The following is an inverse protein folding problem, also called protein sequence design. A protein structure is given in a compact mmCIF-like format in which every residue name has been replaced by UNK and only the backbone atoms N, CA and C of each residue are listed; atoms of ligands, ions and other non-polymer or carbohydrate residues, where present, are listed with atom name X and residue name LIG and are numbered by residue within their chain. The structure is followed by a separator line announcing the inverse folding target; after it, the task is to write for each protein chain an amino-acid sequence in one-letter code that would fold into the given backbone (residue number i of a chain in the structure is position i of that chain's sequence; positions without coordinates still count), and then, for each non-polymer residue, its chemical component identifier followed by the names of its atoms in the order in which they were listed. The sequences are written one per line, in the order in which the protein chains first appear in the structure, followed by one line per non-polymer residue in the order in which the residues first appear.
data_IF_865731008004
#
_entry.id   IF_865731008004
#
_cell.length_a   1.000
_cell.length_b   1.000
_cell.length_c   1.000
_cell.angle_alpha   90.00
_cell.angle_beta   90.00
_cell.angle_gamma   90.00
#
_symmetry.space_group_name_H-M   'P 1'
#
loop_
_entity.id
_entity.type
_entity.pdbx_description
1 polymer ?
#
# COMPACT_ATOMS: atom_id res chain seq x y z
N UNK A 1 -1.05 -16.34 9.02
CA UNK A 1 -1.49 -16.98 7.76
C UNK A 1 -2.59 -16.27 7.27
N UNK A 2 -1.86 -15.43 5.93
CA UNK A 2 -2.63 -14.61 5.47
C UNK A 2 -1.72 -14.38 4.48
N UNK A 3 -2.90 -13.91 2.69
CA UNK A 3 -1.99 -14.09 1.57
C UNK A 3 -1.89 -14.94 0.27
N UNK A 4 -3.38 -15.91 0.83
CA UNK A 4 -3.33 -16.60 -0.19
C UNK A 4 -4.60 -16.86 -0.82
N UNK A 5 -5.72 -16.00 -0.68
CA UNK A 5 -7.12 -15.78 -0.90
C UNK A 5 -6.90 -15.21 -2.56
N UNK A 6 -6.30 -14.07 -2.59
CA UNK A 6 -6.77 -13.34 -3.93
C UNK A 6 -5.09 -13.37 -4.60
N UNK A 7 -4.81 -14.38 -4.67
CA UNK A 7 -3.08 -14.54 -5.89
C UNK A 7 -4.30 -13.99 -7.19
N UNK A 8 -4.59 -13.11 -7.61
CA UNK A 8 -5.05 -12.18 -9.06
C UNK A 8 -4.27 -12.85 -9.85
N UNK A 9 -4.45 -13.45 -11.02
CA UNK A 9 -4.10 -14.28 -11.91
C UNK A 9 -3.73 -13.48 -13.04
N UNK A 10 -3.35 -11.95 -12.64
CA UNK A 10 -2.91 -10.98 -13.73
C UNK A 10 -1.71 -10.68 -12.99
N UNK A 11 -0.80 -11.86 -13.14
CA UNK A 11 0.64 -11.73 -13.66
C UNK A 11 0.63 -11.05 -15.32
N UNK A 12 0.75 -10.10 -14.97
CA UNK A 12 1.35 -9.40 -16.69
C UNK A 12 2.72 -9.66 -16.76
N UNK A 13 2.04 -11.05 -18.02
CA UNK A 13 3.60 -11.83 -18.00
C UNK A 13 4.47 -10.78 -18.44
N UNK A 14 5.98 -11.23 -18.01
CA UNK A 14 6.97 -10.37 -18.51
C UNK A 14 7.00 -9.82 -19.81
N UNK A 15 7.55 -8.11 -19.63
CA UNK A 15 7.56 -7.82 -21.11
C UNK A 15 8.34 -8.09 -22.18
N UNK A 16 7.37 -8.27 -23.07
CA UNK A 16 8.13 -9.04 -24.03
C UNK A 16 8.55 -7.91 -25.47
N UNK A 17 9.54 -7.88 -25.67
CA UNK A 17 10.17 -7.06 -26.66
C UNK A 17 9.21 -7.15 -28.07
N UNK A 18 8.93 -7.80 -28.89
CA UNK A 18 8.18 -8.71 -29.77
C UNK A 18 7.18 -7.76 -30.08
N UNK A 19 6.11 -7.86 -28.66
CA UNK A 19 4.82 -7.40 -28.43
C UNK A 19 5.15 -5.92 -28.45
N UNK A 20 6.12 -5.07 -27.68
CA UNK A 20 6.29 -3.84 -27.26
C UNK A 20 6.56 -2.77 -28.76
N UNK A 21 7.29 -3.59 -29.40
CA UNK A 21 7.51 -3.42 -30.81
C UNK A 21 6.01 -3.14 -31.81
N UNK A 22 5.60 -4.01 -31.80
CA UNK A 22 3.68 -4.54 -32.29
C UNK A 22 2.83 -3.16 -31.81
N UNK A 23 2.66 -2.88 -30.30
CA UNK A 23 1.99 -1.87 -29.27
C UNK A 23 2.54 -0.51 -30.25
N UNK A 24 4.02 -0.13 -30.71
CA UNK A 24 4.55 0.85 -30.73
C UNK A 24 3.96 1.08 -32.44
N UNK A 25 4.12 0.13 -33.34
CA UNK A 25 3.83 0.18 -34.52
C UNK A 25 1.76 0.37 -34.74
N UNK A 26 0.98 -0.29 -33.73
CA UNK A 26 -0.41 -0.06 -33.53
C UNK A 26 -0.58 1.28 -33.21
N UNK A 27 -0.14 1.75 -32.33
CA UNK A 27 -0.35 3.16 -31.85
C UNK A 27 -0.05 4.26 -32.74
N UNK A 28 1.03 3.88 -33.39
CA UNK A 28 1.34 5.35 -34.56
C UNK A 28 0.33 5.24 -35.34
N UNK A 29 0.01 4.20 -35.95
CA UNK A 29 -1.48 3.63 -36.92
C UNK A 29 -2.61 4.67 -36.60
N UNK A 30 -2.64 3.89 -34.90
CA UNK A 30 -4.08 4.67 -34.53
C UNK A 30 -4.41 6.23 -34.54
N UNK A 31 -2.87 6.60 -34.18
CA UNK A 31 -2.34 8.11 -34.58
C UNK A 31 -3.22 8.87 -35.58
N UNK A 32 -2.56 8.19 -36.51
CA UNK A 32 -2.85 8.82 -37.71
C UNK A 32 -4.14 8.69 -38.50
N UNK A 33 -5.01 7.57 -37.83
CA UNK A 33 -6.21 7.69 -37.88
C UNK A 33 -6.66 8.70 -37.17
N UNK A 34 -5.72 9.55 -36.25
CA UNK A 34 -6.97 10.20 -35.42
C UNK A 34 -7.95 9.58 -33.99
N UNK A 35 -7.28 8.54 -33.68
CA UNK A 35 -8.34 7.54 -32.88
C UNK A 35 -7.71 8.71 -31.26
N UNK A 36 -8.66 9.01 -30.91
CA UNK A 36 -8.99 9.68 -29.38
C UNK A 36 -8.23 8.93 -28.79
N UNK A 37 -8.35 8.16 -28.32
CA UNK A 37 -7.30 7.41 -27.16
C UNK A 37 -5.83 7.19 -27.38
N UNK A 38 -5.72 7.04 -29.20
CA UNK A 38 -4.44 7.30 -29.30
C UNK A 38 -3.49 8.49 -29.06
N UNK A 39 -4.11 10.16 -29.29
CA UNK A 39 -3.86 11.14 -29.24
C UNK A 39 -4.23 11.76 -27.52
N UNK A 40 -4.84 10.51 -26.87
CA UNK A 40 -4.60 11.21 -25.23
C UNK A 40 -3.19 10.62 -24.85
N UNK A 41 -3.13 9.11 -25.85
CA UNK A 41 -1.57 8.58 -24.85
C UNK A 41 -0.64 9.51 -25.52
N UNK A 42 -0.53 9.85 -26.87
CA UNK A 42 0.62 11.11 -26.82
C UNK A 42 0.45 12.14 -25.72
N UNK A 43 -0.79 12.83 -25.64
CA UNK A 43 -0.47 13.91 -24.74
C UNK A 43 -0.22 13.86 -23.08
N UNK A 44 -0.52 12.58 -23.12
CA UNK A 44 0.09 11.90 -21.52
C UNK A 44 1.76 11.53 -21.62
N UNK A 45 1.58 11.24 -22.07
CA UNK A 45 3.35 10.27 -22.12
C UNK A 45 4.47 10.49 -23.44
N UNK A 46 4.06 11.86 -24.39
CA UNK A 46 5.54 12.38 -25.16
C UNK A 46 5.66 13.09 -24.24
N UNK A 47 7.97 13.03 -24.52
CA UNK A 47 8.30 14.20 -23.93
C UNK A 47 7.77 15.77 -24.37
N UNK A 48 7.70 15.88 -25.61
CA UNK A 48 7.10 17.07 -25.82
C UNK A 48 6.00 17.57 -25.64
N UNK A 49 5.27 16.84 -25.32
CA UNK A 49 3.65 17.03 -24.44
C UNK A 49 4.09 17.84 -23.04
N UNK A 50 5.12 17.42 -22.35
CA UNK A 50 5.19 17.59 -21.18
C UNK A 50 6.07 18.98 -21.24
N UNK A 51 6.82 19.30 -22.38
CA UNK A 51 7.45 20.84 -22.34
C UNK A 51 7.17 21.55 -22.96
N UNK A 52 5.81 21.11 -23.97
CA UNK A 52 5.81 22.34 -24.77
C UNK A 52 3.79 22.76 -24.24
N UNK A 53 3.88 23.79 -23.98
CA UNK A 53 2.47 24.35 -23.60
C UNK A 53 1.13 23.78 -24.40
N UNK A 54 1.52 24.09 -25.46
CA UNK A 54 0.81 23.39 -26.77
C UNK A 54 0.74 22.55 -27.59
N UNK A 55 1.15 21.11 -26.70
CA UNK A 55 0.93 20.07 -27.69
C UNK A 55 -0.17 19.84 -28.31
N UNK A 56 -0.50 20.44 -29.38
CA UNK A 56 -1.56 20.24 -30.73
C UNK A 56 -1.12 18.57 -31.65
N UNK A 57 -1.74 17.96 -30.81
CA UNK A 57 -1.99 16.75 -31.86
C UNK A 57 -2.79 16.62 -33.03
N UNK A 58 -3.16 17.64 -33.69
CA UNK A 58 -3.72 18.21 -34.98
C UNK A 58 -2.55 18.10 -35.76
N UNK A 59 -1.29 19.00 -35.44
CA UNK A 59 -0.54 19.47 -36.64
C UNK A 59 0.67 18.57 -35.87
N UNK A 60 0.88 17.84 -35.03
CA UNK A 60 2.16 17.03 -34.59
C UNK A 60 2.22 15.50 -35.58
N UNK A 61 3.12 15.42 -36.13
CA UNK A 61 3.22 13.99 -37.27
C UNK A 61 4.12 13.08 -36.25
N UNK A 62 3.78 12.62 -35.72
CA UNK A 62 4.82 11.35 -34.77
C UNK A 62 5.14 10.50 -35.71
N UNK A 63 6.71 9.94 -35.60
CA UNK A 63 7.66 9.05 -35.96
C UNK A 63 7.41 7.23 -35.10
N UNK A 64 7.89 6.30 -35.79
CA UNK A 64 7.82 5.11 -35.08
C UNK A 64 8.50 5.40 -33.70
N UNK A 65 9.74 6.54 -33.59
CA UNK A 65 10.54 6.51 -32.52
C UNK A 65 9.49 7.30 -30.99
N UNK A 66 8.77 8.16 -32.20
CA UNK A 66 7.51 9.05 -30.98
C UNK A 66 6.84 7.90 -30.57
N UNK A 67 6.18 7.21 -31.18
CA UNK A 67 5.16 6.12 -30.61
C UNK A 67 5.98 5.14 -29.57
N UNK A 68 7.43 4.28 -29.99
CA UNK A 68 8.31 3.87 -28.95
C UNK A 68 8.44 4.62 -27.33
N UNK A 69 8.81 5.69 -27.38
CA UNK A 69 8.77 6.76 -26.13
C UNK A 69 7.40 6.84 -25.66
N UNK A 70 6.33 6.75 -26.26
CA UNK A 70 5.66 6.78 -25.57
C UNK A 70 4.75 5.07 -25.08
N UNK A 71 5.35 4.24 -25.76
CA UNK A 71 4.75 2.83 -24.77
C UNK A 71 5.90 2.66 -24.18
N UNK A 72 7.12 2.69 -24.30
CA UNK A 72 8.28 2.90 -22.93
C UNK A 72 7.89 3.48 -21.93
N UNK A 73 7.25 4.89 -22.11
CA UNK A 73 6.90 5.85 -20.67
C UNK A 73 5.50 5.44 -19.57
N UNK A 74 4.55 4.42 -20.56
CA UNK A 74 3.51 3.80 -20.24
C UNK A 74 4.22 2.54 -19.10
N UNK A 75 5.42 2.05 -19.92
CA UNK A 75 5.57 0.91 -18.85
C UNK A 75 6.69 1.22 -17.72
N UNK A 76 6.59 2.71 -17.24
CA UNK A 76 7.39 3.26 -16.46
C UNK A 76 9.23 3.69 -16.76
N UNK A 77 8.97 3.72 -17.79
CA UNK A 77 10.48 3.43 -18.16
C UNK A 77 10.41 4.65 -19.41
N UNK A 78 11.57 5.66 -18.95
CA UNK A 78 11.64 7.05 -19.50
C UNK A 78 11.86 6.96 -21.10
N UNK A 79 12.58 5.99 -21.72
CA UNK A 79 13.03 5.88 -23.52
C UNK A 79 12.85 4.54 -23.65
N UNK A 80 12.68 4.33 -24.92
CA UNK A 80 12.87 3.02 -25.60
C UNK A 80 14.04 1.83 -25.50
N UNK A 81 15.34 2.48 -25.38
CA UNK A 81 16.63 1.72 -24.72
C UNK A 81 16.82 1.15 -23.26
N UNK A 82 16.05 2.23 -22.87
CA UNK A 82 16.10 1.75 -21.41
C UNK A 82 14.99 0.41 -21.03
N UNK A 83 13.60 0.42 -21.84
CA UNK A 83 13.11 -0.62 -22.35
C UNK A 83 13.61 -1.76 -22.07
N UNK A 84 14.52 -1.46 -23.57
CA UNK A 84 15.02 -2.97 -23.98
C UNK A 84 16.15 -3.55 -23.06
N UNK A 85 16.75 -2.83 -22.54
CA UNK A 85 18.02 -2.88 -21.23
C UNK A 85 17.10 -3.74 -20.41
N UNK A 86 16.04 -3.22 -19.61
CA UNK A 86 15.08 -4.41 -18.70
C UNK A 86 14.66 -5.09 -19.04
N UNK A 87 13.79 -5.44 -20.43
CA UNK A 87 13.32 -6.71 -20.77
C UNK A 87 14.62 -7.79 -20.58
N UNK A 88 15.96 -7.48 -21.07
CA UNK A 88 17.17 -8.24 -21.40
C UNK A 88 17.87 -8.33 -20.07
N UNK A 89 17.63 -7.65 -19.33
CA UNK A 89 17.99 -7.94 -17.74
C UNK A 89 16.97 -8.60 -17.16
N UNK A 90 15.66 -8.64 -16.80
CA UNK A 90 15.15 -9.30 -16.51
C UNK A 90 15.11 -11.02 -17.10
N UNK A 91 14.99 -11.18 -18.74
CA UNK A 91 16.03 -12.31 -19.31
C UNK A 91 16.87 -12.88 -18.23
N UNK A 92 18.16 -12.46 -18.14
CA UNK A 92 19.26 -13.41 -18.18
C UNK A 92 18.99 -13.17 -16.73
N UNK A 93 18.60 -12.48 -15.65
CA UNK A 93 18.19 -12.84 -14.39
C UNK A 93 17.28 -14.31 -14.39
N UNK A 94 16.28 -14.46 -15.19
CA UNK A 94 15.55 -15.27 -14.92
C UNK A 94 16.29 -16.54 -15.54
N UNK A 95 17.22 -16.31 -16.86
CA UNK A 95 17.77 -17.88 -17.29
C UNK A 95 19.10 -17.96 -16.10
N UNK A 96 19.32 -16.99 -15.46
CA UNK A 96 20.55 -17.70 -13.63
C UNK A 96 19.45 -18.16 -12.93
N UNK A 97 18.58 -17.77 -13.04
CA UNK A 97 17.43 -18.83 -11.70
C UNK A 97 17.06 -19.62 -12.02
N UNK A 98 16.73 -20.12 -13.40
CA UNK A 98 16.22 -21.27 -14.13
C UNK A 98 17.20 -22.24 -14.05
N UNK A 99 18.90 -21.90 -14.36
CA UNK A 99 19.58 -22.89 -14.46
C UNK A 99 20.48 -23.14 -12.52
N UNK A 100 20.02 -22.70 -11.91
CA UNK A 100 19.71 -23.43 -10.16
C UNK A 100 21.26 -22.68 -9.63
N UNK A 101 21.92 -21.76 -10.89
CA UNK A 101 23.08 -21.44 -10.37
C UNK A 101 23.13 -19.67 -9.74
N UNK A 102 22.11 -18.83 -9.51
CA UNK A 102 22.27 -17.66 -9.13
C UNK A 102 23.27 -17.17 -8.22
N UNK A 103 23.92 -16.50 -8.22
CA UNK A 103 24.68 -15.41 -7.53
C UNK A 103 24.38 -14.87 -7.10
N UNK A 104 24.72 -15.28 -5.14
CA UNK A 104 23.73 -14.50 -4.34
C UNK A 104 24.36 -12.92 -4.35
N UNK A 105 23.37 -11.95 -4.02
CA UNK A 105 23.47 -10.59 -4.30
C UNK A 105 23.99 -10.05 -3.35
N UNK A 106 23.71 -11.02 -2.35
CA UNK A 106 23.94 -10.79 -0.50
C UNK A 106 25.23 -11.36 0.37
N UNK A 107 25.82 -12.47 -0.45
CA UNK A 107 26.26 -13.28 -0.65
C UNK A 107 27.51 -12.73 0.18
N UNK A 108 27.74 -11.57 0.13
CA UNK A 108 29.35 -11.04 0.31
C UNK A 108 29.69 -10.76 2.25
N UNK A 109 28.30 -10.89 2.78
CA UNK A 109 28.35 -10.55 4.20
C UNK A 109 26.99 -10.98 5.08
N UNK A 110 26.78 -11.56 5.63
CA UNK A 110 25.75 -11.70 6.39
C UNK A 110 24.59 -11.07 6.99
N UNK A 111 23.62 -11.17 5.77
CA UNK A 111 22.53 -9.96 5.70
C UNK A 111 20.92 -10.80 6.62
N UNK A 112 20.63 -9.35 6.64
CA UNK A 112 19.11 -9.84 7.41
C UNK A 112 18.11 -8.85 6.09
N UNK A 113 17.08 -9.66 5.18
CA UNK A 113 15.91 -8.63 5.00
C UNK A 113 14.96 -8.36 5.52
N UNK A 114 14.73 -7.13 5.96
CA UNK A 114 13.13 -6.77 6.71
C UNK A 114 12.34 -6.68 5.49
N UNK A 115 10.91 -7.18 6.15
CA UNK A 115 9.54 -6.96 5.35
C UNK A 115 8.70 -6.74 6.55
N UNK A 116 7.42 -6.05 6.18
CA UNK A 116 6.17 -6.10 6.88
C UNK A 116 5.44 -7.09 6.65
N UNK A 117 5.46 -7.87 5.70
CA UNK A 117 4.77 -9.14 5.48
C UNK A 117 6.06 -10.36 4.88
N UNK A 118 5.37 -11.41 4.38
CA UNK A 118 6.03 -12.69 4.01
C UNK A 118 5.96 -12.92 3.09
N UNK A 119 5.03 -12.40 2.10
CA UNK A 119 5.12 -12.31 0.85
C UNK A 119 6.12 -12.50 -0.09
N UNK A 120 7.16 -12.39 0.10
CA UNK A 120 8.53 -11.87 -0.81
C UNK A 120 9.48 -12.93 -0.29
N UNK A 121 9.49 -13.78 1.06
CA UNK A 121 10.25 -14.46 1.59
C UNK A 121 10.95 -15.25 0.33
N UNK A 122 9.64 -16.35 0.33
CA UNK A 122 9.85 -17.38 -0.90
C UNK A 122 10.58 -16.88 -2.03
N UNK A 123 10.25 -15.57 -3.14
CA UNK A 123 10.39 -15.16 -4.04
C UNK A 123 12.13 -14.76 -3.45
N UNK A 124 12.26 -14.17 -2.58
CA UNK A 124 13.51 -13.77 -2.72
C UNK A 124 15.03 -14.88 -2.41
N UNK A 125 14.45 -16.28 -1.50
CA UNK A 125 15.22 -16.95 -1.41
C UNK A 125 15.35 -17.84 -3.29
N UNK A 126 13.96 -17.77 -3.85
CA UNK A 126 14.23 -18.07 -5.42
C UNK A 126 14.90 -17.20 -6.33
N UNK A 127 15.12 -15.95 -5.42
CA UNK A 127 15.30 -15.12 -6.48
C UNK A 127 17.17 -15.27 -6.12
N UNK A 128 17.99 -15.93 -5.04
CA UNK A 128 19.04 -16.64 -5.05
C UNK A 128 19.81 -15.83 -4.10
N UNK A 129 18.94 -14.85 -3.07
CA UNK A 129 19.42 -14.29 -1.58
C UNK A 129 19.47 -15.08 -0.74
N UNK A 130 20.55 -15.12 -0.13
CA UNK A 130 21.23 -16.33 0.99
C UNK A 130 21.48 -15.72 2.17
N UNK A 131 20.57 -14.61 2.30
CA UNK A 131 20.44 -13.42 3.72
C UNK A 131 19.32 -14.14 4.34
N UNK A 132 19.03 -14.08 5.84
CA UNK A 132 18.06 -14.49 6.95
C UNK A 132 16.75 -13.17 6.63
N UNK A 133 15.45 -13.58 6.72
CA UNK A 133 14.53 -12.88 6.83
C UNK A 133 13.68 -12.79 8.22
N UNK A 134 13.39 -11.32 8.45
CA UNK A 134 12.60 -10.92 9.50
C UNK A 134 11.18 -10.17 8.82
N UNK A 135 9.81 -10.85 9.16
CA UNK A 135 8.60 -10.41 8.83
C UNK A 135 8.24 -9.73 10.30
N UNK A 136 8.30 -8.21 10.15
CA UNK A 136 7.83 -6.92 11.27
C UNK A 136 6.52 -6.80 10.73
N UNK A 137 5.62 -7.73 11.38
CA UNK A 137 3.73 -7.03 10.76
C UNK A 137 3.45 -6.85 11.91
N UNK A 138 2.98 -5.65 11.98
CA UNK A 138 2.47 -4.82 13.39
C UNK A 138 1.60 -3.65 12.29
N UNK A 139 0.55 -3.95 12.03
CA UNK A 139 -0.76 -3.39 11.41
C UNK A 139 -0.59 -1.76 11.98
N UNK A 140 -0.09 -0.51 11.90
CA UNK A 140 -0.58 -0.05 12.67
C UNK A 140 -1.14 1.49 12.18
N UNK A 141 -1.68 0.97 10.34
CA UNK A 141 -2.62 1.45 9.99
C UNK A 141 -3.75 1.18 10.65
N UNK A 142 -4.13 0.08 11.77
CA UNK A 142 -5.48 -0.27 12.46
C UNK A 142 -5.49 -0.61 14.27
N UNK A 143 -6.12 -0.16 14.50
CA UNK A 143 -6.14 -0.46 16.11
C UNK A 143 -5.22 0.46 16.70
N UNK A 144 -5.18 0.69 18.51
CA UNK A 144 -4.64 1.73 19.16
C UNK A 144 -3.16 1.87 19.01
N UNK A 145 -2.48 2.71 18.58
CA UNK A 145 -1.22 2.87 18.69
C UNK A 145 -0.82 4.18 19.39
N UNK A 146 -0.71 3.58 21.24
CA UNK A 146 -0.52 4.40 21.94
C UNK A 146 1.11 5.07 21.82
N UNK A 147 1.48 6.36 22.95
CA UNK A 147 3.14 6.34 23.07
C UNK A 147 4.15 5.06 23.66
N UNK A 148 4.84 4.51 23.06
CA UNK A 148 5.65 3.06 22.74
C UNK A 148 6.96 3.19 24.04
N UNK A 149 6.52 4.39 24.95
CA UNK A 149 7.57 4.53 26.71
C UNK A 149 7.33 3.46 26.93
N UNK A 150 6.47 2.91 27.04
CA UNK A 150 6.24 1.41 28.09
C UNK A 150 6.07 0.21 26.70
N UNK A 151 6.94 -0.16 26.37
CA UNK A 151 6.83 -1.50 25.13
C UNK A 151 6.26 -2.61 25.40
N UNK A 152 6.22 -2.74 26.78
CA UNK A 152 5.27 -4.02 27.54
C UNK A 152 3.75 -3.57 27.11
N UNK A 153 3.13 -2.50 27.96
CA UNK A 153 2.35 -1.88 27.70
C UNK A 153 1.59 -1.80 26.41
N UNK A 154 2.56 -1.35 25.50
CA UNK A 154 2.53 -1.02 24.29
C UNK A 154 2.37 -2.29 23.34
N UNK A 155 2.71 -3.26 23.80
CA UNK A 155 2.76 -4.13 22.75
C UNK A 155 1.49 -5.68 23.39
N UNK A 156 1.07 -5.16 24.51
CA UNK A 156 -0.04 -5.70 25.40
C UNK A 156 -1.55 -5.35 24.58
N UNK A 157 -1.57 -3.62 24.20
CA UNK A 157 -2.18 -2.93 23.60
C UNK A 157 -2.86 -3.38 22.05
N UNK A 158 -1.20 -3.93 21.32
CA UNK A 158 -1.57 -4.27 20.35
C UNK A 158 -1.85 -5.47 19.83
N UNK A 159 -1.57 -6.62 20.68
CA UNK A 159 -1.10 -7.90 20.61
C UNK A 159 -3.12 -8.44 20.62
N UNK A 160 -3.66 -7.31 22.05
CA UNK A 160 -5.05 -7.49 22.02
C UNK A 160 -6.17 -7.04 20.94
N UNK A 161 -5.57 -5.94 20.52
CA UNK A 161 -6.34 -5.44 19.47
C UNK A 161 -6.69 -6.46 17.95
N UNK A 162 -5.04 -6.95 17.89
CA UNK A 162 -4.97 -8.19 16.41
C UNK A 162 -5.47 -9.50 16.88
N UNK A 163 -5.34 -9.91 18.21
CA UNK A 163 -6.29 -11.14 18.67
C UNK A 163 -7.53 -10.54 17.90
N UNK A 164 -8.25 -9.62 18.65
CA UNK A 164 -9.77 -9.39 18.60
C UNK A 164 -10.06 -9.02 16.97
N UNK A 165 -9.50 -8.63 16.22
CA UNK A 165 -9.95 -7.76 15.10
C UNK A 165 -9.82 -8.82 14.02
N UNK A 166 -8.81 -9.66 13.69
CA UNK A 166 -8.12 -10.84 12.93
C UNK A 166 -8.75 -12.03 13.28
N UNK A 167 -9.14 -12.42 14.63
CA UNK A 167 -9.56 -13.80 14.88
C UNK A 167 -8.38 -14.97 15.34
N UNK A 168 -7.41 -14.02 15.69
CA UNK A 168 -5.95 -15.09 16.70
C UNK A 168 -6.15 -15.40 17.92
N UNK A 169 -5.62 -16.27 18.38
CA UNK A 169 -5.49 -16.34 19.45
C UNK A 169 -4.37 -15.35 20.01
N UNK A 170 -5.25 -14.58 21.41
CA UNK A 170 -4.38 -13.50 22.56
C UNK A 170 -3.22 -14.42 22.35
N UNK A 171 -3.21 -15.75 22.38
CA UNK A 171 -1.07 -16.16 22.97
C UNK A 171 -0.86 -15.77 21.64
N UNK A 172 -1.12 -16.70 20.45
CA UNK A 172 -0.52 -15.77 19.21
C UNK A 172 -0.31 -15.31 18.98
N UNK A 173 -1.25 -13.92 19.04
CA UNK A 173 -0.91 -12.50 18.68
C UNK A 173 0.02 -12.05 19.45
N UNK A 174 0.73 -12.31 21.15
CA UNK A 174 1.53 -11.84 22.05
C UNK A 174 2.55 -12.52 21.78
N UNK A 175 2.97 -13.93 21.39
CA UNK A 175 3.98 -14.44 20.60
C UNK A 175 4.26 -13.83 19.55
N UNK A 176 3.63 -13.80 18.53
CA UNK A 176 4.32 -13.41 17.50
C UNK A 176 4.85 -11.91 17.07
N UNK A 177 4.35 -10.81 18.08
CA UNK A 177 4.93 -9.55 18.30
C UNK A 177 5.76 -9.52 19.24
N UNK A 178 6.09 -10.25 20.03
CA UNK A 178 7.33 -10.51 20.84
C UNK A 178 8.23 -10.79 20.20
N UNK A 179 8.37 -11.74 19.79
CA UNK A 179 9.25 -12.23 18.40
C UNK A 179 9.80 -11.14 17.91
N UNK A 180 8.92 -10.58 16.68
CA UNK A 180 8.99 -9.58 15.97
C UNK A 180 9.71 -8.74 16.73
N UNK A 181 9.53 -7.90 17.55
CA UNK A 181 9.71 -6.78 18.14
C UNK A 181 12.10 -7.39 18.43
N UNK A 182 11.17 -8.40 19.30
CA UNK A 182 12.92 -8.79 19.97
C UNK A 182 13.90 -8.74 18.92
N UNK A 183 13.24 -9.64 17.78
CA UNK A 183 14.50 -9.94 16.38
C UNK A 183 14.78 -8.75 15.98
N UNK A 184 13.44 -7.67 15.66
CA UNK A 184 13.95 -5.83 15.33
C UNK A 184 14.73 -5.40 16.45
N UNK A 185 15.13 -5.62 17.83
CA UNK A 185 15.59 -5.14 18.48
C UNK A 185 17.16 -5.60 18.68
N UNK A 186 17.08 -7.40 17.85
CA UNK A 186 18.88 -7.72 17.82
C UNK A 186 19.02 -7.80 16.37
N UNK A 187 18.37 -7.21 15.33
CA UNK A 187 18.89 -6.93 14.32
C UNK A 187 20.51 -6.16 13.78
N UNK A 188 20.78 -5.12 14.75
CA UNK A 188 22.23 -4.98 14.50
C UNK A 188 23.22 -5.52 14.78
N UNK A 189 22.61 -6.41 15.20
CA UNK A 189 24.27 -8.36 15.11
C UNK A 189 24.34 -8.19 13.84
N UNK A 190 23.25 -7.71 12.31
CA UNK A 190 23.93 -8.34 11.45
C UNK A 190 24.69 -7.03 11.03
N UNK A 191 25.42 -7.18 9.97
CA UNK A 191 26.20 -6.29 9.61
C UNK A 191 25.73 -5.75 8.48
N UNK A 192 24.54 -5.97 7.73
CA UNK A 192 23.51 -5.40 7.02
C UNK A 192 22.30 -5.98 7.00
N UNK A 193 21.94 -4.62 7.32
CA UNK A 193 20.09 -4.70 7.54
C UNK A 193 19.86 -3.98 5.71
N UNK A 194 18.87 -5.09 5.30
CA UNK A 194 17.97 -4.44 3.76
C UNK A 194 16.80 -4.35 3.81
N UNK A 195 15.97 -2.91 4.70
CA UNK A 195 14.06 -2.77 4.66
C UNK A 195 13.36 -2.52 3.08
N UNK A 196 12.82 -3.63 2.64
CA UNK A 196 11.70 -3.92 1.64
C UNK A 196 10.89 -3.24 2.08
N UNK A 197 9.91 -1.99 1.43
CA UNK A 197 9.09 -1.16 1.65
C UNK A 197 8.37 -0.61 0.28
N UNK A 198 6.97 -0.29 0.59
CA UNK A 198 6.24 0.06 -0.49
C UNK A 198 5.44 1.49 -0.01
N UNK A 199 4.86 1.48 -1.00
CA UNK A 199 4.28 2.88 -1.09
C UNK A 199 3.05 2.87 0.14
N UNK A 200 2.54 2.51 0.10
CA UNK A 200 1.07 2.50 0.64
C UNK A 200 0.76 2.71 2.41
N UNK A 201 0.01 2.79 3.13
CA UNK A 201 0.17 3.42 4.31
C UNK A 201 0.38 1.80 5.22
N UNK A 202 0.25 0.85 4.77
CA UNK A 202 0.81 -0.69 5.86
C UNK A 202 2.02 -0.27 6.40
N UNK A 203 2.94 -0.11 4.78
CA UNK A 203 4.35 -0.38 4.84
C UNK A 203 4.70 1.11 5.34
N UNK A 204 4.46 2.13 4.83
CA UNK A 204 5.04 3.52 5.78
C UNK A 204 4.68 4.14 7.14
N UNK A 205 3.90 3.43 7.79
CA UNK A 205 3.63 3.21 9.26
C UNK A 205 4.27 2.72 9.68
N UNK A 206 4.63 1.52 8.94
CA UNK A 206 5.82 0.13 9.64
C UNK A 206 7.12 0.61 9.60
N UNK A 207 7.43 1.16 8.32
CA UNK A 207 8.80 1.82 8.03
C UNK A 207 9.14 3.17 9.23
N UNK A 208 8.22 4.12 9.42
CA UNK A 208 8.44 5.26 10.28
C UNK A 208 8.53 4.78 11.36
N UNK A 209 7.98 3.07 12.40
CA UNK A 209 8.44 2.55 13.47
C UNK A 209 9.93 2.41 13.08
N UNK A 210 10.61 1.37 12.06
CA UNK A 210 11.64 0.65 12.37
C UNK A 210 12.74 1.70 11.91
N UNK A 211 12.49 2.97 11.36
CA UNK A 211 13.19 4.05 11.55
C UNK A 211 13.21 4.69 12.74
N UNK A 212 12.63 5.10 13.44
CA UNK A 212 12.29 5.55 14.72
C UNK A 212 13.36 4.81 15.88
N UNK A 213 12.56 3.51 15.79
CA UNK A 213 13.46 2.56 16.27
C UNK A 213 15.17 2.65 16.59
N UNK A 214 15.65 2.12 15.25
CA UNK A 214 17.15 2.42 14.79
C UNK A 214 17.62 3.90 14.96
N UNK A 215 16.89 4.93 14.81
CA UNK A 215 17.41 6.36 15.24
C UNK A 215 17.52 6.24 16.70
N UNK A 216 16.75 5.77 17.43
CA UNK A 216 16.35 6.08 19.14
C UNK A 216 17.94 5.30 19.28
N UNK A 217 18.09 4.11 19.18
CA UNK A 217 19.21 2.72 19.07
C UNK A 217 20.05 2.46 18.24
N UNK A 218 20.66 1.24 18.34
CA UNK A 218 21.72 1.28 17.24
C UNK A 218 21.23 0.50 15.90
N UNK A 219 21.49 1.26 14.97
CA UNK A 219 22.09 0.96 13.75
C UNK A 219 22.45 -0.13 13.16
N UNK A 220 22.12 -1.06 12.15
CA UNK A 220 23.45 -2.20 12.30
C UNK A 220 24.48 -1.15 11.29
N UNK A 221 25.93 -1.96 10.88
CA UNK A 221 27.06 -0.95 10.40
C UNK A 221 26.59 -0.28 9.29
N UNK A 222 25.62 -1.17 8.06
CA UNK A 222 24.72 -1.43 6.90
C UNK A 222 23.41 -1.47 6.74
N UNK A 223 22.80 -0.12 6.50
CA UNK A 223 21.11 -0.07 6.89
C UNK A 223 20.97 0.50 5.51
N UNK A 224 20.31 -0.26 4.30
CA UNK A 224 19.43 0.42 3.47
C UNK A 224 18.06 0.20 3.18
N UNK A 225 17.45 1.13 2.58
CA UNK A 225 16.28 0.88 1.60
C UNK A 225 15.95 0.34 0.61
N UNK A 226 15.10 -0.21 0.46
CA UNK A 226 14.09 -0.36 -0.91
C UNK A 226 12.74 0.34 -1.01
N UNK A 227 12.38 1.34 -0.76
CA UNK A 227 11.01 2.05 -1.11
C UNK A 227 10.70 2.55 -2.51
N UNK A 228 9.47 1.11 -3.04
CA UNK A 228 8.99 1.69 -4.21
C UNK A 228 7.28 1.86 -4.34
N UNK A 229 7.08 2.28 -5.73
CA UNK A 229 5.61 2.70 -5.85
C UNK A 229 5.44 2.14 -6.93
N UNK A 230 6.34 1.30 -8.10
CA UNK A 230 5.81 1.20 -9.03
C UNK A 230 6.87 -0.07 -9.84
N UNK A 231 6.85 -0.74 -11.03
CA UNK A 231 7.87 -1.34 -11.22
C UNK A 231 7.51 -1.39 -12.85
N UNK A 232 7.88 -1.52 -13.24
CA UNK A 232 8.17 -1.64 -15.16
C UNK A 232 7.65 -2.87 -15.43
N UNK A 233 6.69 -2.75 -16.18
CA UNK A 233 5.46 -3.74 -16.78
C UNK A 233 4.54 -3.98 -15.98
N UNK A 234 4.13 -3.41 -14.61
CA UNK A 234 3.05 -3.37 -13.98
C UNK A 234 2.44 -2.02 -14.18
N UNK A 235 1.15 -2.02 -14.77
CA UNK A 235 0.19 -0.96 -15.10
C UNK A 235 0.26 -0.32 -13.82
N UNK A 236 -0.67 -1.01 -13.15
CA UNK A 236 -1.26 -0.70 -11.50
C UNK A 236 -0.30 -1.83 -10.38
N UNK A 237 1.12 -0.99 -9.71
CA UNK A 237 1.42 -1.86 -8.68
C UNK A 237 0.70 -1.59 -7.28
N UNK A 238 0.31 -2.77 -7.00
CA UNK A 238 -0.06 -2.76 -5.33
C UNK A 238 0.98 -3.20 -4.73
N UNK A 239 1.53 -4.10 -4.67
CA UNK A 239 2.96 -4.43 -3.96
C UNK A 239 4.03 -5.71 -4.57
N UNK A 240 4.96 -5.37 -3.63
CA UNK A 240 6.20 -6.55 -3.91
C UNK A 240 6.11 -7.78 -4.40
N UNK A 241 4.80 -8.29 -3.68
CA UNK A 241 4.39 -9.91 -4.15
C UNK A 241 3.61 -9.63 -5.29
N UNK A 242 3.61 -8.79 -5.72
CA UNK A 242 3.19 -8.93 -7.52
C UNK A 242 4.87 -9.59 -8.06
N UNK A 243 5.58 -8.86 -7.39
CA UNK A 243 7.33 -9.04 -8.40
C UNK A 243 7.72 -11.04 -9.03
N UNK A 244 7.82 -10.87 -9.54
CA UNK A 244 8.60 -12.12 -10.03
C UNK A 244 10.04 -12.46 -9.20
N UNK A 245 11.01 -13.67 -8.75
CA UNK A 245 12.29 -13.57 -8.50
C UNK A 245 13.63 -12.75 -9.03
N UNK A 246 13.11 -12.53 -10.59
CA UNK A 246 14.06 -11.84 -11.29
C UNK A 246 13.53 -10.62 -11.39
N UNK A 247 12.36 -9.94 -10.39
CA UNK A 247 12.27 -8.62 -10.28
C UNK A 247 12.48 -8.11 -9.02
N UNK A 248 12.78 -9.17 -8.55
CA UNK A 248 13.18 -8.34 -6.63
C UNK A 248 14.62 -8.32 -6.64
N UNK A 249 15.32 -9.14 -7.84
CA UNK A 249 16.90 -9.37 -8.10
C UNK A 249 16.59 -7.55 -9.34
N UNK A 250 16.51 -7.05 -9.72
CA UNK A 250 16.15 -6.20 -10.19
C UNK A 250 16.56 -5.04 -9.07
N UNK A 251 15.54 -5.06 -7.71
CA UNK A 251 15.16 -3.80 -7.46
C UNK A 251 16.03 -3.72 -6.27
N UNK A 252 17.15 -5.04 -6.09
CA UNK A 252 18.43 -4.95 -5.10
C UNK A 252 19.38 -3.85 -5.35
N UNK A 253 19.31 -3.19 -6.98
CA UNK A 253 19.93 -2.73 -7.36
C UNK A 253 19.67 -0.94 -7.08
N UNK A 254 18.34 -1.04 -6.82
CA UNK A 254 18.10 0.46 -6.21
C UNK A 254 17.69 0.68 -4.56
N UNK A 255 18.48 -0.55 -4.39
CA UNK A 255 19.03 -0.20 -2.64
C UNK A 255 19.60 1.39 -2.35
N UNK A 256 19.18 1.91 -1.48
CA UNK A 256 20.12 3.17 -0.89
C UNK A 256 20.60 3.36 0.62
N UNK A 257 21.30 3.40 1.01
CA UNK A 257 21.87 3.91 2.58
C UNK A 257 20.77 4.68 3.33
N UNK A 258 20.37 4.61 4.49
CA UNK A 258 19.20 4.84 4.88
C UNK A 258 19.83 6.30 5.23
N UNK A 259 19.30 7.52 5.28
CA UNK A 259 19.83 8.95 5.30
C UNK A 259 19.60 9.04 6.86
N UNK A 260 19.81 10.44 7.62
CA UNK A 260 19.92 11.40 8.29
C UNK A 260 18.56 11.88 8.47
N UNK A 261 17.88 12.33 7.34
CA UNK A 261 16.82 12.99 7.03
C UNK A 261 15.58 11.91 7.35
N UNK A 262 15.91 10.63 6.58
CA UNK A 262 15.05 9.38 6.89
C UNK A 262 14.88 9.47 8.24
N UNK A 263 15.74 9.18 8.74
CA UNK A 263 15.24 8.99 10.58
C UNK A 263 14.74 9.85 10.97
N UNK A 264 15.10 11.72 10.81
CA UNK A 264 14.16 12.32 11.42
C UNK A 264 13.10 12.54 11.21
N UNK A 265 12.72 11.67 9.95
CA UNK A 265 11.09 11.72 9.30
C UNK A 265 10.69 10.68 9.81
N UNK A 266 11.20 9.42 9.95
CA UNK A 266 10.96 8.45 10.37
C UNK A 266 10.14 8.71 12.29
N UNK A 267 11.50 9.25 13.15
CA UNK A 267 11.08 9.79 14.45
C UNK A 267 9.74 10.50 14.48
N UNK A 268 9.49 11.46 13.37
CA UNK A 268 8.72 12.41 13.39
C UNK A 268 7.04 11.99 13.03
N UNK A 269 7.20 11.20 12.49
CA UNK A 269 6.02 10.72 11.80
C UNK A 269 5.31 9.28 12.92
N UNK A 270 6.36 8.92 13.45
CA UNK A 270 5.93 8.01 14.92
C UNK A 270 5.72 8.92 15.70
N UNK A 271 6.04 9.70 16.21
CA UNK A 271 5.35 10.69 17.48
C UNK A 271 4.16 10.88 16.69
N UNK A 272 4.17 11.38 15.67
CA UNK A 272 2.57 12.04 15.16
C UNK A 272 1.82 11.21 15.20
N UNK A 273 2.13 9.20 14.87
CA UNK A 273 1.19 8.84 14.88
C UNK A 273 0.89 8.23 15.91
N UNK A 274 1.60 8.13 16.82
CA UNK A 274 1.49 7.85 18.70
C UNK A 274 0.60 9.38 19.69
N UNK A 275 0.58 10.61 18.75
CA UNK A 275 -0.29 11.59 19.69
C UNK A 275 -1.68 11.67 19.50
N UNK A 276 -1.94 12.09 20.31
CA UNK A 276 -4.36 12.11 20.61
C UNK A 276 -4.44 12.83 19.82
N UNK A 277 -3.68 13.57 18.70
CA UNK A 277 -4.54 14.53 17.78
C UNK A 277 -3.54 14.09 16.40
N UNK A 278 -4.59 14.44 15.40
CA UNK A 278 -4.01 13.75 14.14
C UNK A 278 -3.32 15.21 13.36
N UNK A 279 -3.06 16.53 14.41
CA UNK A 279 -2.36 17.51 13.88
C UNK A 279 -1.00 17.23 13.65
N UNK A 280 -0.01 16.79 13.93
CA UNK A 280 1.44 16.60 13.56
C UNK A 280 1.47 15.69 12.24
N UNK A 281 0.90 14.46 11.94
CA UNK A 281 0.33 13.71 10.89
C UNK A 281 0.48 15.25 9.46
N UNK A 282 -0.75 15.28 9.99
CA UNK A 282 -1.34 16.48 8.51
C UNK A 282 0.12 17.56 8.47
N UNK A 283 0.44 18.04 9.48
CA UNK A 283 1.32 18.86 9.32
C UNK A 283 2.61 18.26 8.53
N UNK A 284 3.06 17.41 9.15
CA UNK A 284 4.47 15.98 8.28
C UNK A 284 3.75 15.55 6.70
N UNK A 285 2.81 15.47 6.70
CA UNK A 285 1.89 15.39 5.27
C UNK A 285 1.85 16.08 4.18
N UNK A 286 1.98 17.02 4.77
CA UNK A 286 1.59 19.20 4.10
C UNK A 286 3.12 19.22 3.61
N UNK A 287 4.14 18.64 4.48
CA UNK A 287 5.55 18.94 3.60
C UNK A 287 5.70 18.05 2.41
N UNK A 288 4.92 16.89 2.16
CA UNK A 288 5.28 16.21 1.04
C UNK A 288 6.62 15.18 1.51
N UNK A 289 6.85 15.61 2.51
CA UNK A 289 8.25 14.12 3.25
C UNK A 289 9.00 13.95 2.37
N UNK A 290 10.14 14.78 1.64
CA UNK A 290 11.30 14.86 0.77
C UNK A 290 12.20 13.48 0.83
N UNK A 291 12.30 13.69 2.44
CA UNK A 291 13.00 11.89 2.07
C UNK A 291 12.88 10.98 2.13
N UNK A 292 11.31 11.04 2.26
CA UNK A 292 10.31 9.30 1.83
C UNK A 292 9.33 9.72 0.63
N UNK A 293 9.63 10.37 -0.19
CA UNK A 293 8.36 11.19 -1.00
C UNK A 293 7.17 10.05 -1.22
N UNK A 294 7.27 8.60 -0.70
CA UNK A 294 5.67 8.08 -0.61
C UNK A 294 4.72 7.97 0.84
N UNK A 295 5.75 8.46 1.28
CA UNK A 295 5.21 8.51 2.80
C UNK A 295 3.81 9.95 3.06
N UNK A 296 4.29 11.13 2.48
CA UNK A 296 3.06 12.00 2.27
C UNK A 296 1.56 11.12 2.08
N UNK A 297 1.69 11.04 0.62
CA UNK A 297 0.32 10.36 0.03
C UNK A 297 0.04 8.76 1.40
N UNK A 298 0.26 8.38 2.02
CA UNK A 298 0.08 7.46 2.52
C UNK A 298 -0.11 7.88 3.88
N UNK A 299 0.41 8.82 4.65
CA UNK A 299 -0.26 9.87 6.22
C UNK A 299 -1.55 10.50 5.31
N UNK A 300 -1.96 10.70 4.38
CA UNK A 300 -2.96 11.22 4.11
C UNK A 300 -3.95 10.49 3.56
N UNK A 301 -3.96 8.85 3.25
CA UNK A 301 -4.29 7.95 3.22
C UNK A 301 -5.07 7.04 4.45
N UNK A 302 -3.96 7.52 5.23
CA UNK A 302 -4.40 6.70 7.09
C UNK A 302 -5.13 8.06 7.34
N UNK A 303 -4.75 9.25 7.58
CA UNK A 303 -5.98 10.36 7.76
C UNK A 303 -7.53 10.59 7.54
N UNK A 304 -7.16 9.88 6.13
CA UNK A 304 -8.78 9.49 5.64
C UNK A 304 -9.91 8.22 6.14
N UNK A 305 -8.86 7.89 6.85
CA UNK A 305 -9.40 7.16 8.23
C UNK A 305 -10.51 7.62 9.28
N UNK A 306 -9.91 9.16 9.23
CA UNK A 306 -11.15 9.49 10.10
C UNK A 306 -12.11 9.36 9.23
N UNK A 307 -13.12 9.58 10.32
CA UNK A 307 -14.42 9.89 10.05
C UNK A 307 -14.42 11.39 8.96
N UNK A 308 -15.14 11.34 7.67
CA UNK A 308 -14.98 12.44 7.10
C UNK A 308 -16.26 13.48 7.43
N UNK A 309 -15.98 15.05 7.67
CA UNK A 309 -17.07 15.84 8.10
C UNK A 309 -18.26 15.84 7.36
N UNK A 310 -18.72 15.43 6.19
CA UNK A 310 -19.74 15.31 4.90
C UNK A 310 -21.05 14.03 5.33
N UNK A 311 -20.48 12.61 5.42
CA UNK A 311 -21.20 12.15 6.07
C UNK A 311 -20.74 10.74 7.33
N UNK A 312 -19.59 10.84 7.65
CA UNK A 312 -18.91 10.54 9.00
C UNK A 312 -18.42 9.12 8.53
N UNK A 313 -18.27 8.68 7.15
CA UNK A 313 -17.35 7.46 6.76
C UNK A 313 -15.92 7.72 6.88
N UNK A 314 -15.51 6.89 6.93
CA UNK A 314 -13.70 6.45 7.26
C UNK A 314 -13.79 6.27 5.36
N UNK A 315 -12.51 6.76 4.43
CA UNK A 315 -12.52 5.99 3.23
C UNK A 315 -12.89 5.00 2.34
N UNK A 316 -12.19 3.86 3.57
CA UNK A 316 -12.42 2.88 3.20
C UNK A 316 -14.02 2.00 3.04
N UNK A 317 -14.68 2.97 4.47
CA UNK A 317 -15.98 2.46 4.09
C UNK A 317 -17.23 2.81 3.31
N UNK A 318 -16.42 4.02 3.01
CA UNK A 318 -17.01 5.06 1.74
C UNK A 318 -16.97 4.36 0.44
N UNK A 319 -15.92 3.73 0.12
CA UNK A 319 -15.36 2.76 -0.77
C UNK A 319 -16.03 1.56 -1.00
N UNK A 320 -15.97 1.19 0.29
CA UNK A 320 -16.86 -0.50 0.30
C UNK A 320 -18.36 0.02 -0.03
N UNK A 321 -18.82 0.55 0.25
CA UNK A 321 -20.98 1.09 -0.17
C UNK A 321 -20.63 1.20 -1.33
N UNK A 322 -19.83 2.51 -2.07
CA UNK A 322 -20.09 2.70 -3.49
C UNK A 322 -19.92 1.23 -4.48
N UNK A 323 -19.10 0.60 -4.24
CA UNK A 323 -19.00 -1.38 -4.56
C UNK A 323 -20.14 -1.46 -4.60
N UNK A 324 -20.94 -1.84 -3.25
CA UNK A 324 -22.37 -2.30 -3.14
C UNK A 324 -23.42 -1.85 -4.25
N UNK A 325 -23.30 -0.23 -4.04
CA UNK A 325 -24.14 0.41 -4.82
C UNK A 325 -23.86 0.05 -6.77
N UNK A 326 -22.84 -0.06 -6.93
CA UNK A 326 -22.41 -0.54 -8.16
C UNK A 326 -22.72 -1.35 -8.72
N UNK A 327 -22.99 -2.94 -7.81
CA UNK A 327 -23.24 -4.03 -8.43
C UNK A 327 -24.19 -4.50 -7.23
N UNK A 328 -24.87 -5.34 -7.69
CA UNK A 328 -26.08 -5.59 -6.84
C UNK A 328 -25.54 -7.43 -6.52
N UNK A 329 -25.50 -7.64 -5.11
CA UNK A 329 -25.00 -8.81 -4.12
C UNK A 329 -23.78 -8.86 -4.82
N UNK A 330 -23.01 -8.53 -4.76
CA UNK A 330 -21.54 -9.27 -4.20
C UNK A 330 -20.85 -10.14 -3.45
N UNK A 331 -20.14 -11.04 -3.51
CA UNK A 331 -19.53 -11.50 -2.58
C UNK A 331 -18.25 -10.55 -1.50
N UNK A 332 -18.44 -11.09 -0.19
CA UNK A 332 -17.12 -10.35 0.66
C UNK A 332 -15.67 -9.99 -0.40
N UNK A 333 -15.39 -11.22 -0.96
CA UNK A 333 -14.20 -11.45 -1.98
C UNK A 333 -14.30 -10.62 -2.69
N UNK A 334 -15.28 -10.47 -3.88
CA UNK A 334 -15.48 -9.94 -5.46
C UNK A 334 -15.60 -8.53 -4.84
N UNK A 335 -15.82 -7.91 -3.66
CA UNK A 335 -15.73 -6.51 -2.94
C UNK A 335 -14.73 -6.28 -2.87
N UNK A 336 -14.03 -7.17 -1.70
CA UNK A 336 -12.41 -6.81 -1.57
C UNK A 336 -11.62 -6.68 -3.12
N UNK A 337 -11.73 -7.59 -4.16
CA UNK A 337 -11.02 -7.44 -5.21
C UNK A 337 -11.58 -6.48 -5.99
N UNK A 338 -12.77 -5.93 -6.34
CA UNK A 338 -12.69 -4.68 -6.46
C UNK A 338 -11.99 -3.36 -6.08
N UNK A 339 -12.03 -3.39 -4.61
CA UNK A 339 -11.38 -2.19 -3.91
C UNK A 339 -10.08 -2.12 -4.20
N UNK A 340 -9.29 -3.50 -3.97
CA UNK A 340 -7.69 -3.50 -4.48
C UNK A 340 -7.42 -3.28 -5.96
N UNK A 341 -7.93 -3.45 -6.74
CA UNK A 341 -7.19 -3.93 -7.93
C UNK A 341 -8.43 -2.16 -8.58
N UNK A 342 -9.42 -1.53 -8.19
CA UNK A 342 -10.05 -0.35 -9.10
C UNK A 342 -10.14 0.35 -8.64
N UNK A 343 -10.66 0.83 -6.87
CA UNK A 343 -11.19 2.02 -6.21
C UNK A 343 -10.48 2.56 -5.32
N UNK A 344 -9.48 1.52 -4.76
CA UNK A 344 -8.89 2.21 -3.42
C UNK A 344 -7.62 2.64 -3.83
N UNK A 345 -7.00 4.45 -4.09
CA UNK A 345 -6.32 5.17 -4.58
C UNK A 345 -4.81 4.34 -3.98
N UNK A 346 -4.56 3.72 -2.86
CA UNK A 346 -3.05 3.33 -2.15
C UNK A 346 -3.57 2.21 -1.57
N UNK A 347 -3.62 0.67 -2.01
CA UNK A 347 -4.18 -0.49 -1.57
C UNK A 347 -3.04 -0.99 -0.39
N UNK A 348 -3.40 -0.83 0.58
CA UNK A 348 -3.04 -1.44 2.08
C UNK A 348 -3.56 -2.14 3.02
N UNK A 349 -4.76 -2.87 2.65
CA UNK A 349 -5.81 -3.97 3.23
C UNK A 349 -5.14 -5.32 2.82
N UNK A 350 -4.95 -6.08 4.05
CA UNK A 350 -5.17 -7.24 3.88
C UNK A 350 -6.49 -7.94 3.87
N UNK A 351 -6.57 -9.58 4.00
CA UNK A 351 -7.93 -10.48 3.97
C UNK A 351 -8.51 -10.10 5.66
N UNK A 352 -7.31 -10.25 6.67
CA UNK A 352 -8.32 -10.12 7.80
C UNK A 352 -8.45 -8.69 8.23
N UNK A 353 -8.00 -7.42 7.42
CA UNK A 353 -7.98 -6.09 7.94
C UNK A 353 -9.37 -6.19 7.44
N UNK A 354 -9.45 -6.31 6.02
CA UNK A 354 -10.60 -6.18 5.51
C UNK A 354 -12.08 -6.80 6.12
N UNK A 355 -11.67 -8.00 6.67
CA UNK A 355 -12.62 -8.96 7.65
C UNK A 355 -12.68 -7.92 8.40
N UNK A 356 -12.20 -7.20 9.15
CA UNK A 356 -12.54 -6.58 10.29
C UNK A 356 -13.04 -5.24 10.16
N UNK A 357 -13.28 -4.51 9.23
CA UNK A 357 -13.75 -3.35 8.38
C UNK A 357 -15.53 -3.93 7.94
N UNK A 358 -15.53 -5.03 7.68
CA UNK A 358 -16.90 -5.32 7.26
C UNK A 358 -17.80 -5.55 8.60
N UNK A 359 -16.71 -6.61 9.36
CA UNK A 359 -17.49 -6.84 10.81
C UNK A 359 -18.30 -5.67 11.52
N UNK A 360 -17.31 -4.62 11.04
CA UNK A 360 -17.54 -3.53 11.83
C UNK A 360 -18.74 -2.16 11.31
N UNK A 361 -18.91 -2.28 10.03
CA UNK A 361 -19.97 -2.45 9.12
C UNK A 361 -21.61 -3.02 8.96
N UNK A 362 -21.23 -4.22 9.93
CA UNK A 362 -22.52 -5.48 9.51
C UNK A 362 -22.73 -5.27 10.71
N UNK A 363 -21.76 -5.04 12.04
CA UNK A 363 -22.12 -5.18 13.95
C UNK A 363 -22.86 -3.75 14.58
N UNK A 364 -22.43 -2.58 13.38
CA UNK A 364 -22.84 -1.00 14.08
C UNK A 364 -24.49 -1.00 14.63
N UNK A 365 -24.55 -0.68 15.66
CA UNK A 365 -25.96 -0.25 16.50
C UNK A 365 -27.11 -0.64 15.31
N UNK A 366 -26.53 0.81 14.03
CA UNK A 366 -27.33 0.65 12.74
C UNK A 366 -26.12 0.43 11.73
N UNK A 367 -26.52 -1.22 10.94
CA UNK A 367 -25.34 -1.43 10.56
C UNK A 367 -25.66 -1.03 8.99
N UNK A 368 -24.59 -1.06 8.40
CA UNK A 368 -24.07 0.00 6.94
C UNK A 368 -24.56 -0.85 5.86
N UNK A 369 -24.44 -2.39 5.65
CA UNK A 369 -24.27 -3.37 5.66
C UNK A 369 -25.08 -4.75 6.31
N UNK A 370 -25.40 -5.50 5.36
CA UNK A 370 -25.59 -7.21 5.77
C UNK A 370 -25.05 -8.21 5.01
N UNK A 371 -24.02 -8.63 5.73
CA UNK A 371 -23.10 -10.08 5.65
C UNK A 371 -24.50 -11.07 5.67
N UNK A 372 -24.67 -11.87 4.49
CA UNK A 372 -25.69 -12.75 4.26
C UNK A 372 -24.57 -14.15 3.71
N UNK A 373 -24.79 -15.29 4.94
CA UNK A 373 -24.01 -16.36 5.31
C UNK A 373 -25.37 -17.51 4.43
N UNK A 374 -24.91 -19.01 3.34
CA UNK A 374 -25.57 -19.92 3.51
C UNK A 374 -25.62 -21.28 4.58
N UNK A 375 -24.13 -20.77 5.06
CA UNK A 375 -24.26 -21.47 6.74
C UNK A 375 -23.11 -21.12 7.52
N UNK A 376 -22.95 -21.35 8.62
CA UNK A 376 -21.71 -21.26 9.53
C UNK A 376 -20.94 -21.56 9.40
N UNK A 377 -20.31 -22.74 8.66
CA UNK A 377 -18.88 -22.79 7.77
C UNK A 377 -18.36 -22.02 7.20
N UNK A 378 -19.56 -21.57 6.11
CA UNK A 378 -19.05 -20.63 4.69
C UNK A 378 -17.96 -19.66 5.01
N UNK A 379 -16.56 -19.45 4.13
CA UNK A 379 -15.70 -18.53 4.53
C UNK A 379 -16.49 -17.25 4.39
N UNK A 380 -15.57 -16.13 4.66
CA UNK A 380 -15.84 -15.14 5.06
C UNK A 380 -16.12 -14.01 3.40
N UNK A 381 -14.98 -14.91 3.25
CA UNK A 381 -15.13 -14.40 1.48
C UNK A 381 -15.85 -14.41 0.16
N UNK A 382 -17.02 -15.28 0.78
CA UNK A 382 -18.10 -16.38 0.30
C UNK A 382 -18.80 -15.57 0.21
N UNK A 383 -19.75 -15.09 1.36
CA UNK A 383 -20.53 -14.40 2.07
C UNK A 383 -20.92 -13.23 1.01
N UNK A 384 -22.64 -13.39 0.95
CA UNK A 384 -23.16 -11.93 0.36
C UNK A 384 -22.59 -11.19 1.45
N UNK A 385 -22.91 -9.88 0.65
CA UNK A 385 -22.85 -8.61 1.21
C UNK A 385 -24.02 -7.57 0.76
N UNK A 386 -25.00 -7.15 1.61
CA UNK A 386 -25.72 -5.94 1.13
C UNK A 386 -25.85 -5.32 1.27
N UNK A 387 -25.53 -3.23 0.91
CA UNK A 387 -26.23 -2.42 1.19
C UNK A 387 -27.62 -2.68 2.06
N UNK A 388 -27.56 -1.84 3.47
CA UNK A 388 -28.96 -1.10 3.93
C UNK A 388 -29.41 -0.05 2.99
N UNK A 389 -30.81 -0.11 3.94
CA UNK A 389 -31.39 1.37 3.46
C UNK A 389 -30.29 2.56 4.28
N UNK A 390 -30.53 2.32 5.42
CA UNK A 390 -29.50 3.47 6.04
C UNK A 390 -28.17 3.16 5.66
N UNK A 391 -27.62 2.14 5.47
CA UNK A 391 -26.27 2.49 4.33
C UNK A 391 -26.65 3.37 2.78
N UNK A 392 -27.66 3.39 2.45
CA UNK A 392 -27.57 3.79 1.10
C UNK A 392 -27.77 5.51 1.59
N UNK A 393 -29.22 5.61 2.39
CA UNK A 393 -29.08 6.93 3.25
C UNK A 393 -27.52 7.50 3.48
N UNK A 394 -26.76 7.46 4.17
CA UNK A 394 -25.69 8.05 4.31
C UNK A 394 -24.93 8.26 2.81
N UNK A 395 -24.81 7.51 2.05
CA UNK A 395 -24.16 7.54 0.28
C UNK A 395 -24.88 9.10 -0.33
N UNK A 396 -25.81 8.97 0.27
CA UNK A 396 -26.90 9.54 -0.89
C UNK A 396 -27.20 11.67 -0.11
N UNK A 397 -26.23 11.53 1.39
CA UNK A 397 -26.14 12.80 1.99
C UNK A 397 -26.95 13.11 2.91
N UNK A 398 -28.15 11.91 2.63
CA UNK A 398 -29.54 12.15 3.64
C UNK A 398 -29.60 11.34 5.22
N UNK A 399 -28.34 10.99 5.17
CA UNK A 399 -28.26 10.44 6.79
C UNK A 399 -26.08 10.61 7.14
N UNK A 400 -26.15 10.76 8.34
CA UNK A 400 -24.54 10.66 9.05
C UNK A 400 -23.85 9.48 9.64
N UNK A 401 -22.93 8.94 9.02
CA UNK A 401 -22.51 7.62 10.22
C UNK A 401 -22.13 8.14 11.42
N UNK A 402 -22.19 9.27 11.56
CA UNK A 402 -22.07 9.14 13.42
C UNK A 402 -22.97 9.75 13.80
N UNK A 403 -24.81 9.90 13.33
CA UNK A 403 -25.87 9.82 14.47
C UNK A 403 -25.87 8.57 14.93
N UNK A 404 -26.11 7.19 14.14
CA UNK A 404 -25.70 6.09 14.67
C UNK A 404 -25.07 5.42 16.51
N UNK A 405 -24.01 6.01 16.28
CA UNK A 405 -22.76 5.80 17.14
C UNK A 405 -21.90 4.69 16.45
N UNK A 406 -21.25 4.21 17.60
CA UNK A 406 -20.44 2.73 17.14
C UNK A 406 -18.86 2.81 16.34
N UNK A 407 -18.81 4.11 16.38
CA UNK A 407 -17.19 4.38 15.36
C UNK A 407 -16.38 4.02 16.43
N UNK A 408 -16.31 4.01 18.12
CA UNK A 408 -15.62 3.98 18.57
C UNK A 408 -14.12 2.79 18.50
N UNK A 409 -13.21 3.20 18.24
CA UNK A 409 -12.47 3.08 17.34
C UNK A 409 -10.91 3.93 17.58
N UNK A 410 -9.56 3.46 16.74
CA UNK A 410 -8.46 4.44 16.93
C UNK A 410 -7.70 4.55 15.35
N UNK A 411 -7.43 6.04 15.23
CA UNK A 411 -6.60 5.85 13.61
C UNK A 411 -5.34 6.85 14.47
N UNK A 412 -4.31 5.71 14.56
CA UNK A 412 -2.98 5.58 15.03
C UNK A 412 -3.24 5.66 16.66
N UNK A 413 -2.80 7.08 17.53
CA UNK A 413 -3.08 7.65 18.80
C UNK A 413 -4.13 8.54 18.74
N UNK A 414 -4.99 8.77 17.61
CA UNK A 414 -5.96 9.37 17.78
C UNK A 414 -7.88 8.25 18.18
N UNK A 415 -7.74 8.14 19.88
CA UNK A 415 -9.15 7.85 20.02
C UNK A 415 -10.09 8.76 19.32
N UNK A 416 -11.20 7.89 18.40
CA UNK A 416 -12.03 8.05 18.40
C UNK A 416 -13.25 7.59 19.44
N UNK A 417 -14.20 8.29 20.08
CA UNK A 417 -15.28 8.10 21.20
C UNK A 417 -16.70 8.61 20.49
N UNK A 418 -17.32 8.26 20.97
CA UNK A 418 -19.21 8.20 19.87
C UNK A 418 -19.50 9.04 21.25
N UNK A 419 -19.63 10.31 20.99
CA UNK A 419 -20.87 10.92 22.16
C UNK A 419 -19.52 12.38 22.13
N UNK A 420 -18.23 12.62 22.17
CA UNK A 420 -17.46 13.37 22.44
C UNK A 420 -17.23 14.06 20.69
N UNK A 421 -16.52 15.18 21.22
CA UNK A 421 -15.89 15.78 20.06
C UNK A 421 -14.73 14.96 19.31
N UNK A 422 -15.23 14.77 17.63
CA UNK A 422 -14.75 13.43 16.88
C UNK A 422 -13.78 14.65 16.44
N UNK A 423 -12.53 13.81 15.85
CA UNK A 423 -11.59 14.66 14.41
C UNK A 423 -11.96 13.70 13.58
N UNK A 424 -12.31 15.23 12.63
CA UNK A 424 -12.94 14.54 11.29
C UNK A 424 -12.09 15.08 10.00
N UNK A 425 -12.19 14.36 8.72
CA UNK A 425 -11.38 14.19 7.75
C UNK A 425 -12.66 15.84 7.17
N UNK A 426 -11.71 16.72 6.27
CA UNK A 426 -12.20 17.83 5.70
C UNK A 426 -11.41 17.38 4.32
N UNK A 427 -11.91 16.64 3.31
CA UNK A 427 -12.05 16.51 2.17
C UNK A 427 -11.93 17.68 1.24
N UNK A 428 -12.61 18.78 1.21
CA UNK A 428 -12.23 20.31 0.62
C UNK A 428 -11.13 20.99 0.63
N UNK A 429 -10.76 20.81 2.32
CA UNK A 429 -9.10 21.68 3.20
C UNK A 429 -8.17 20.53 2.66
N UNK A 430 -8.47 19.58 2.51
CA UNK A 430 -7.20 18.52 2.72
C UNK A 430 -6.54 18.34 4.24
N UNK A 431 -7.12 18.41 5.32
CA UNK A 431 -6.32 18.60 6.26
C UNK A 431 -7.45 17.69 7.61
N UNK A 432 -7.26 17.12 8.92
CA UNK A 432 -8.30 17.10 9.68
C UNK A 432 -8.83 17.97 10.50
N UNK A 433 -9.96 18.23 11.15
CA UNK A 433 -10.53 19.32 12.02
C UNK A 433 -11.39 18.94 12.79
N UNK A 434 -11.32 19.25 14.17
CA UNK A 434 -12.74 18.93 15.33
C UNK A 434 -13.70 19.43 14.62
N UNK A 435 -14.27 18.54 15.18
CA UNK A 435 -15.96 18.42 15.19
C UNK A 435 -16.55 19.47 16.02
N UNK A 436 -17.33 20.72 15.67
CA UNK A 436 -17.47 22.05 15.99
C UNK A 436 -16.35 23.22 16.45
N UNK A 437 -15.38 23.02 15.97
CA UNK A 437 -14.29 23.94 15.64
C UNK A 437 -15.19 25.18 14.64
N UNK A 438 -15.11 26.66 15.36
CA UNK A 438 -15.83 27.48 14.45
C UNK A 438 -15.34 27.85 13.27
#
# INVERSE_FOLDING_TARGET
MSNRLFNSSHLTGPLNLAQQRKRAKDLLKSYQAAAPAALQRFKAHHPDAKLLRDFDTSVFRPTLSDAQWVIAREQGLSSWPQLKAHIERMTVAAQAIASGHPIALDGDKPTLHLRCGSDIQQGLAIAGFAGDFLEFADPYCQGPVPPDGDLSGFLAHRSAFIASAYGISPQDAQQRLARAYDRLHQSPTYPRVVLWFEHDAYDQLILAYVLHHYGQRQAPEQLALICVNRFPGIERFIGLGQLSPEGLRLLWETQRPVTPEQFALGEAVWQGLTAPTPTALVALMQTGTPAIATMAPALRRHLQELPWLEDGLSLTERLTLQILVDSESLTAGRTFGLLTQQREPLPYLGDSMYWHVLRTLSQSPQPLITVRSNSAAEPWHQRQLRLTDWGQAILNGEAHRLQAGGIDRWVGGVQLLSGQPLWCWDQARDRAVLQNEP
#
